data_IF_741250901314
#
_entry.id   IF_741250901314
#
_cell.length_a   1.000
_cell.length_b   1.000
_cell.length_c   1.000
_cell.angle_alpha   90.00
_cell.angle_beta   90.00
_cell.angle_gamma   90.00
#
_symmetry.space_group_name_H-M   'P 1'
#
loop_
_entity.id
_entity.type
_entity.pdbx_description
1 polymer ?
#
# COMPACT_ATOMS: atom_id res chain seq x y z
N UNK A 1 -12.35 -4.31 0.66
CA UNK A 1 -12.38 -3.00 -0.67
C UNK A 1 -12.94 -3.84 -1.87
N UNK A 2 -14.41 -3.18 -2.15
CA UNK A 2 -15.06 -4.06 -3.21
C UNK A 2 -14.25 -3.47 -4.75
N UNK A 3 -13.04 -2.39 -4.58
CA UNK A 3 -11.94 -2.32 -5.58
C UNK A 3 -10.93 -3.79 -6.26
N UNK A 4 -11.10 -4.67 -5.04
CA UNK A 4 -10.34 -5.72 -5.94
C UNK A 4 -11.48 -6.30 -6.70
N UNK A 5 -12.84 -6.21 -6.79
CA UNK A 5 -14.01 -7.15 -7.95
C UNK A 5 -13.50 -6.45 -9.19
N UNK A 6 -12.76 -5.16 -9.60
CA UNK A 6 -12.29 -4.78 -10.50
C UNK A 6 -11.28 -5.29 -11.45
N UNK A 7 -10.49 -6.58 -10.60
CA UNK A 7 -9.08 -6.29 -11.21
C UNK A 7 -9.18 -7.88 -11.64
N UNK A 8 -8.47 -7.78 -12.51
CA UNK A 8 -8.48 -9.04 -13.45
C UNK A 8 -8.10 -10.44 -13.02
N UNK A 9 -9.15 -11.27 -13.04
CA UNK A 9 -8.63 -12.57 -12.38
C UNK A 9 -9.04 -13.02 -10.71
N UNK A 10 -8.38 -12.02 -10.16
CA UNK A 10 -8.95 -12.08 -8.86
C UNK A 10 -10.55 -12.59 -8.14
N UNK A 11 -11.30 -12.83 -9.12
CA UNK A 11 -12.79 -13.43 -8.80
C UNK A 11 -12.68 -14.96 -8.65
N UNK A 12 -12.03 -15.54 -9.56
CA UNK A 12 -12.06 -16.84 -9.67
C UNK A 12 -10.82 -17.42 -8.80
N UNK A 13 -9.89 -16.48 -8.61
CA UNK A 13 -9.13 -16.93 -7.16
C UNK A 13 -9.42 -17.65 -6.00
N UNK A 14 -8.84 -18.45 -5.57
CA UNK A 14 -9.39 -19.39 -4.04
C UNK A 14 -9.40 -18.36 -3.23
N UNK A 15 -8.64 -17.98 -1.95
CA UNK A 15 -8.87 -17.47 -1.23
C UNK A 15 -7.82 -16.23 -1.17
N UNK A 16 -8.10 -15.41 -1.31
CA UNK A 16 -7.29 -13.70 -1.67
C UNK A 16 -7.75 -12.90 0.11
N UNK A 17 -6.89 -12.07 -0.17
CA UNK A 17 -6.25 -11.05 0.95
C UNK A 17 -6.71 -9.96 0.48
N UNK A 18 -7.22 -8.65 0.44
CA UNK A 18 -7.75 -7.58 0.30
C UNK A 18 -6.78 -6.98 0.97
N UNK A 19 -5.77 -6.00 0.83
CA UNK A 19 -5.45 -4.83 1.95
C UNK A 19 -5.40 -3.19 1.03
N UNK A 20 -6.21 -2.42 1.68
CA UNK A 20 -6.67 -1.31 1.35
C UNK A 20 -5.44 -0.29 2.48
N UNK A 21 -4.98 0.35 1.82
CA UNK A 21 -4.03 1.17 2.16
C UNK A 21 -4.52 2.88 1.55
N UNK A 22 -5.65 3.10 2.58
CA UNK A 22 -6.01 5.05 3.09
C UNK A 22 -5.11 5.80 3.49
N UNK A 23 -5.72 7.11 3.20
CA UNK A 23 -5.24 7.98 4.12
C UNK A 23 -5.09 8.02 5.39
N UNK A 24 -6.26 7.49 6.29
CA UNK A 24 -6.12 7.08 8.18
C UNK A 24 -6.16 5.86 8.35
N UNK A 25 -6.36 5.25 7.62
CA UNK A 25 -6.80 3.83 7.46
C UNK A 25 -6.01 2.53 7.06
N UNK A 26 -5.29 1.23 7.08
CA UNK A 26 -5.07 0.37 6.46
C UNK A 26 -6.58 -0.26 6.90
N UNK A 27 -7.08 -1.12 5.82
CA UNK A 27 -8.29 -2.43 6.31
C UNK A 27 -7.87 -3.17 5.24
N UNK A 28 -8.17 -4.76 6.49
CA UNK A 28 -7.69 -6.07 5.62
C UNK A 28 -9.08 -7.20 5.46
N UNK A 29 -9.55 -7.77 4.37
CA UNK A 29 -10.48 -8.48 4.88
C UNK A 29 -9.91 -9.71 3.47
N UNK A 30 -10.39 -10.56 4.43
CA UNK A 30 -10.28 -11.83 3.31
C UNK A 30 -11.70 -12.33 2.75
N UNK A 31 -11.64 -12.56 1.44
CA UNK A 31 -12.06 -13.31 0.36
C UNK A 31 -12.41 -14.27 -0.02
N UNK A 32 -13.26 -15.48 0.65
CA UNK A 32 -12.82 -17.07 0.35
C UNK A 32 -14.16 -17.39 -0.99
N UNK A 33 -13.85 -17.76 -2.32
CA UNK A 33 -14.65 -17.60 -3.32
C UNK A 33 -15.47 -16.87 -3.35
N UNK A 34 -15.08 -15.38 -3.80
CA UNK A 34 -15.94 -14.47 -3.45
C UNK A 34 -16.60 -13.65 -2.27
N UNK A 35 -17.05 -14.09 -1.54
CA UNK A 35 -17.48 -14.18 -0.43
C UNK A 35 -16.52 -13.17 1.34
N UNK A 36 -16.33 -12.24 1.43
CA UNK A 36 -16.09 -11.78 2.48
C UNK A 36 -16.17 -12.54 4.07
N UNK A 37 -15.09 -13.18 4.36
CA UNK A 37 -14.82 -13.01 5.62
C UNK A 37 -14.81 -12.18 6.54
N UNK A 38 -15.46 -11.61 7.17
CA UNK A 38 -15.64 -10.35 8.21
C UNK A 38 -15.46 -10.71 9.18
N UNK A 39 -14.72 -12.09 10.42
CA UNK A 39 -14.44 -12.12 11.46
C UNK A 39 -12.65 -12.05 11.25
N UNK A 40 -11.96 -12.54 9.92
CA UNK A 40 -10.38 -12.35 9.71
C UNK A 40 -10.48 -10.95 9.32
N UNK A 41 -11.22 -10.11 8.92
CA UNK A 41 -11.11 -8.69 8.64
C UNK A 41 -10.80 -7.67 9.80
N UNK A 42 -9.11 -6.84 9.62
CA UNK A 42 -9.08 -6.13 10.49
C UNK A 42 -8.81 -4.35 9.84
N UNK A 43 -8.98 -3.61 10.84
CA UNK A 43 -8.63 -1.79 10.54
C UNK A 43 -7.50 -1.48 11.18
N UNK A 44 -6.65 -0.84 10.75
CA UNK A 44 -5.23 -0.31 11.63
C UNK A 44 -5.15 1.21 11.02
N UNK A 45 -5.07 2.25 12.21
CA UNK A 45 -4.50 3.22 11.49
C UNK A 45 -3.14 3.94 10.93
N UNK A 46 -2.49 2.78 10.34
CA UNK A 46 -1.61 2.78 9.53
C UNK A 46 -1.62 3.45 8.49
N UNK A 47 -2.32 4.14 8.13
CA UNK A 47 -2.84 4.49 6.77
C UNK A 47 -1.43 5.63 6.24
N UNK A 48 -1.67 6.30 4.95
CA UNK A 48 -0.77 7.45 4.61
C UNK A 48 -0.26 8.28 5.39
N UNK A 49 -1.13 9.21 6.36
CA UNK A 49 -0.80 9.94 7.00
C UNK A 49 -0.36 9.25 8.19
N UNK A 50 -0.60 8.33 8.88
CA UNK A 50 0.71 7.77 9.54
C UNK A 50 2.35 7.51 8.86
N UNK A 51 2.39 7.11 7.89
CA UNK A 51 3.03 6.84 7.13
C UNK A 51 3.76 8.25 6.89
N UNK A 52 3.52 8.93 6.34
CA UNK A 52 4.27 10.48 6.25
C UNK A 52 4.16 11.05 7.44
N UNK A 53 3.74 11.17 8.23
CA UNK A 53 4.12 11.30 9.80
C UNK A 53 5.15 10.96 10.70
N UNK A 54 5.35 9.63 10.76
CA UNK A 54 6.54 8.74 11.21
C UNK A 54 7.61 9.06 10.37
N UNK A 55 8.03 9.23 8.90
CA UNK A 55 8.80 9.28 8.63
C UNK A 55 9.32 10.85 8.35
N UNK A 56 8.47 11.65 8.34
CA UNK A 56 9.01 12.97 8.80
C UNK A 56 9.10 13.36 10.16
N UNK A 57 9.10 12.52 11.03
CA UNK A 57 9.78 12.36 12.85
C UNK A 57 10.87 12.24 12.49
N UNK A 58 11.05 11.03 11.62
CA UNK A 58 12.67 10.55 11.65
C UNK A 58 13.54 11.39 10.93
N UNK A 59 13.22 12.00 9.89
CA UNK A 59 13.84 12.65 9.03
C UNK A 59 14.49 14.13 9.88
N UNK A 60 13.47 14.77 10.47
CA UNK A 60 13.24 15.68 11.63
C UNK A 60 14.82 15.45 12.78
N UNK A 61 14.93 14.41 13.25
CA UNK A 61 15.28 13.84 14.34
C UNK A 61 16.62 13.63 13.56
N UNK A 62 16.92 13.29 12.53
CA UNK A 62 18.57 13.39 11.51
C UNK A 62 18.60 14.59 10.81
N UNK A 63 18.13 15.09 10.46
CA UNK A 63 18.41 16.18 9.61
C UNK A 63 17.83 17.57 9.73
N UNK A 64 17.65 18.01 10.82
CA UNK A 64 16.64 19.08 11.57
C UNK A 64 15.19 19.28 10.71
N UNK A 65 14.83 20.67 10.99
CA UNK A 65 12.92 20.61 10.63
C UNK A 65 12.89 20.03 9.09
N UNK A 66 12.81 19.17 8.83
CA UNK A 66 11.41 17.93 7.80
C UNK A 66 9.67 18.46 8.29
N UNK A 67 8.92 19.04 7.81
CA UNK A 67 7.80 18.73 7.20
C UNK A 67 7.10 17.39 6.89
N UNK A 68 5.48 17.75 7.00
CA UNK A 68 4.83 16.54 5.95
C UNK A 68 4.75 16.94 4.66
N UNK A 69 4.73 17.92 4.54
CA UNK A 69 4.76 18.30 2.61
C UNK A 69 6.15 17.90 2.58
N UNK A 70 6.91 18.16 2.89
CA UNK A 70 8.36 17.84 2.00
C UNK A 70 8.67 16.29 2.01
N UNK A 71 8.47 15.74 3.12
CA UNK A 71 8.03 14.03 3.32
C UNK A 71 7.37 13.69 2.06
N UNK A 72 6.35 14.05 2.08
CA UNK A 72 4.97 13.68 0.73
C UNK A 72 5.81 14.25 -0.16
N UNK A 73 6.69 15.01 -1.15
CA UNK A 73 7.34 15.21 -1.94
C UNK A 73 8.75 14.31 -2.06
N UNK A 74 9.06 14.00 -0.78
CA UNK A 74 10.35 12.82 -0.98
C UNK A 74 9.54 11.76 -1.56
N UNK A 75 8.36 11.14 -0.93
CA UNK A 75 8.36 9.68 -0.95
C UNK A 75 7.01 9.70 -2.47
N UNK A 76 6.87 10.94 -2.90
CA UNK A 76 6.36 10.85 -4.59
C UNK A 76 7.55 10.55 -5.55
N UNK A 77 8.52 10.31 -5.38
CA UNK A 77 10.02 9.92 -6.45
C UNK A 77 10.08 9.06 -6.18
N UNK A 78 10.80 8.54 -7.24
CA UNK A 78 10.68 6.59 -7.23
C UNK A 78 12.79 6.64 -6.85
N UNK A 79 12.98 5.50 -7.36
CA UNK A 79 14.70 4.84 -6.88
C UNK A 79 15.47 6.02 -6.29
N UNK A 80 16.61 6.62 -7.39
CA UNK A 80 17.75 7.35 -6.65
C UNK A 80 17.17 8.59 -5.93
N UNK A 81 16.20 9.38 -6.29
CA UNK A 81 15.64 10.37 -6.57
C UNK A 81 14.93 10.99 -4.91
N UNK A 82 14.64 9.30 -4.21
CA UNK A 82 13.88 9.25 -3.19
C UNK A 82 14.51 9.57 -1.91
N UNK A 83 15.43 11.04 -1.95
CA UNK A 83 15.85 11.16 -0.79
C UNK A 83 15.86 12.75 -0.43
N UNK A 84 16.47 13.31 0.18
CA UNK A 84 16.34 14.51 1.25
C UNK A 84 17.44 15.42 -0.88
N UNK A 85 17.10 16.73 -0.90
CA UNK A 85 17.76 17.26 -1.77
C UNK A 85 17.77 18.44 -1.41
N UNK A 86 18.85 18.51 -0.63
CA UNK A 86 19.25 20.23 0.20
C UNK A 86 19.48 21.33 -0.98
N UNK A 87 19.16 22.64 -0.42
CA UNK A 87 19.74 23.55 -1.31
C UNK A 87 21.25 23.62 -1.48
N UNK A 88 21.67 23.49 -0.90
CA UNK A 88 23.30 23.09 -0.99
C UNK A 88 23.62 21.80 -1.15
N UNK A 89 24.12 21.22 -2.91
CA UNK A 89 24.05 19.95 -3.06
C UNK A 89 24.94 19.20 -2.17
N UNK A 90 24.48 17.90 -1.40
CA UNK A 90 25.14 17.34 -0.32
C UNK A 90 24.88 15.50 -0.44
N UNK A 91 25.95 15.30 -0.95
CA UNK A 91 25.79 13.54 -1.86
C UNK A 91 25.61 12.86 -0.22
N UNK A 92 26.67 13.06 1.04
CA UNK A 92 25.93 12.12 2.34
C UNK A 92 24.80 12.66 2.88
N UNK A 93 24.16 13.46 2.51
CA UNK A 93 22.67 13.57 3.30
C UNK A 93 21.51 12.95 2.22
N UNK A 94 22.03 13.02 1.24
CA UNK A 94 20.88 12.39 -0.13
C UNK A 94 21.24 10.88 0.06
N UNK A 95 22.47 10.28 0.18
CA UNK A 95 22.66 8.85 0.22
C UNK A 95 22.12 8.36 2.00
N UNK A 96 22.91 9.36 2.80
CA UNK A 96 22.17 8.54 4.18
C UNK A 96 20.65 8.91 4.22
N UNK A 97 19.86 9.46 3.51
CA UNK A 97 18.16 9.73 3.86
C UNK A 97 17.71 8.96 2.69
N UNK A 98 18.37 8.53 1.77
CA UNK A 98 17.41 7.94 1.18
C UNK A 98 17.28 6.31 1.77
N UNK A 99 18.32 6.01 2.46
CA UNK A 99 19.28 4.74 3.19
C UNK A 99 18.03 4.59 4.40
N UNK A 100 17.78 5.57 5.01
CA UNK A 100 16.82 5.90 6.36
C UNK A 100 15.25 5.78 5.68
N UNK A 101 15.23 6.44 4.65
CA UNK A 101 13.89 6.15 4.06
C UNK A 101 13.26 4.76 3.47
N UNK A 102 14.11 4.23 2.69
CA UNK A 102 14.30 2.74 2.19
C UNK A 102 14.11 1.78 3.38
N UNK A 103 14.47 1.80 4.42
CA UNK A 103 14.69 1.44 5.69
C UNK A 103 13.03 1.61 6.03
N UNK A 104 12.62 2.75 6.39
CA UNK A 104 11.55 2.98 7.16
C UNK A 104 10.12 2.36 6.51
N UNK A 105 10.26 2.78 4.91
CA UNK A 105 9.08 1.84 4.07
C UNK A 105 9.31 0.43 3.88
N UNK A 106 10.37 -0.44 4.40
CA UNK A 106 10.20 -1.77 4.79
C UNK A 106 9.62 -1.60 5.98
N UNK A 107 10.32 -0.90 6.77
CA UNK A 107 10.23 -1.32 8.31
C UNK A 107 8.67 -1.54 8.63
N UNK A 108 7.31 -0.08 7.98
CA UNK A 108 6.05 -0.07 7.86
C UNK A 108 5.46 -0.70 7.26
N UNK A 109 5.98 -1.83 5.68
CA UNK A 109 5.40 -2.76 5.17
C UNK A 109 5.58 -4.06 5.87
N UNK A 110 6.83 -4.50 6.45
CA UNK A 110 6.53 -5.60 7.71
C UNK A 110 5.71 -5.41 8.58
N UNK A 111 5.94 -4.24 9.11
CA UNK A 111 4.11 -3.73 10.40
C UNK A 111 3.14 -4.47 10.02
N UNK A 112 3.04 -4.24 8.41
CA UNK A 112 1.55 -4.76 7.74
C UNK A 112 1.69 -5.84 7.44
N UNK A 113 2.44 -6.56 7.05
CA UNK A 113 2.79 -8.12 7.43
C UNK A 113 2.23 -8.69 8.66
N UNK A 114 2.58 -8.27 9.71
CA UNK A 114 2.65 -8.38 11.40
C UNK A 114 0.89 -8.29 10.93
N UNK A 115 0.65 -7.43 10.97
CA UNK A 115 -0.97 -7.23 11.03
C UNK A 115 -1.97 -8.25 10.75
N UNK A 116 -1.46 -8.45 9.28
CA UNK A 116 -1.70 -10.14 8.62
C UNK A 116 -1.71 -10.95 9.19
N UNK A 117 -0.64 -11.51 9.81
CA UNK A 117 -0.24 -12.88 10.88
C UNK A 117 -1.13 -12.80 12.05
N UNK A 118 -1.38 -11.47 12.66
CA UNK A 118 -1.89 -11.53 14.01
C UNK A 118 -3.43 -11.83 13.33
N UNK A 119 -4.02 -10.96 12.17
CA UNK A 119 -5.38 -11.50 12.14
C UNK A 119 -5.58 -13.32 11.73
N UNK A 120 -4.46 -13.97 11.82
CA UNK A 120 -4.53 -14.94 11.00
C UNK A 120 -4.34 -15.66 9.63
N UNK A 121 -3.86 -14.54 9.15
CA UNK A 121 -3.60 -14.90 8.09
C UNK A 121 -2.70 -15.64 7.33
N UNK A 122 -2.62 -16.43 6.62
CA UNK A 122 -1.41 -17.66 5.82
C UNK A 122 -0.77 -16.95 4.71
N UNK A 123 0.16 -16.05 4.65
CA UNK A 123 0.73 -15.28 4.13
C UNK A 123 1.24 -16.18 2.60
N UNK A 124 1.87 -17.64 3.09
CA UNK A 124 2.23 -18.42 2.15
C UNK A 124 1.23 -19.26 1.31
N UNK A 125 -0.41 -19.16 2.06
CA UNK A 125 -1.13 -19.84 0.66
C UNK A 125 -2.56 -18.54 0.21
N UNK A 126 -1.91 -17.58 0.54
CA UNK A 126 -3.13 -16.38 0.31
C UNK A 126 -2.40 -15.62 -0.59
N UNK A 127 -3.04 -15.50 -1.91
CA UNK A 127 -3.24 -14.80 -2.66
C UNK A 127 -3.53 -13.03 -1.92
N UNK A 128 -2.36 -12.18 -2.59
CA UNK A 128 -2.21 -10.80 -1.84
C UNK A 128 -2.92 -9.70 -2.57
N UNK A 129 -3.83 -8.85 -2.57
CA UNK A 129 -4.01 -7.78 -3.41
C UNK A 129 -4.04 -6.23 -2.57
N UNK A 130 -3.34 -5.68 -3.10
CA UNK A 130 -3.61 -4.36 -2.57
C UNK A 130 -3.77 -3.35 -3.57
N UNK A 131 -5.05 -2.17 -2.43
CA UNK A 131 -5.64 -1.17 -3.24
C UNK A 131 -5.29 0.28 -2.52
N UNK A 132 -5.90 1.31 -3.00
CA UNK A 132 -5.79 2.39 -2.09
C UNK A 132 -4.26 3.32 -3.06
N UNK A 133 -4.88 4.40 -2.51
CA UNK A 133 -3.81 5.32 -2.67
C UNK A 133 -2.26 5.55 -2.96
N UNK A 134 -1.69 4.84 -1.50
CA UNK A 134 -0.87 4.58 -1.01
C UNK A 134 0.12 3.25 -1.42
N UNK A 135 -0.27 2.56 -2.22
CA UNK A 135 -0.04 1.55 -2.81
C UNK A 135 0.91 1.45 -3.90
N UNK A 136 1.03 2.43 -4.90
CA UNK A 136 1.64 2.91 -5.69
C UNK A 136 3.23 3.58 -5.18
N UNK A 137 2.99 4.17 -3.97
CA UNK A 137 4.21 4.79 -3.75
C UNK A 137 5.37 3.94 -3.23
N UNK A 138 4.69 2.93 -2.24
CA UNK A 138 5.22 2.00 -1.58
C UNK A 138 5.34 0.36 -2.39
N UNK A 139 5.13 0.15 -3.30
CA UNK A 139 4.71 -1.14 -4.62
C UNK A 139 5.92 -1.58 -4.71
N UNK A 140 7.29 -1.57 -4.70
CA UNK A 140 8.56 -2.28 -4.69
C UNK A 140 8.40 -2.79 -2.74
N UNK A 141 8.47 -2.02 -1.71
CA UNK A 141 8.65 -2.60 -0.43
C UNK A 141 7.76 -3.61 -0.25
N UNK A 142 6.32 -3.32 -0.69
CA UNK A 142 5.46 -4.58 -0.63
C UNK A 142 5.94 -5.63 -1.58
N UNK A 143 6.57 -5.76 -2.86
CA UNK A 143 6.68 -6.91 -3.41
C UNK A 143 7.80 -7.30 -2.43
N UNK A 144 8.39 -6.73 -2.15
CA UNK A 144 10.50 -7.07 -1.23
C UNK A 144 9.63 -7.87 0.31
N UNK A 145 8.59 -7.34 0.73
CA UNK A 145 7.99 -7.96 1.80
C UNK A 145 6.99 -9.27 2.31
N UNK A 146 6.38 -9.41 0.52
CA UNK A 146 5.08 -10.06 0.49
C UNK A 146 5.63 -11.08 -0.57
N UNK A 147 6.68 -11.04 -1.24
CA UNK A 147 6.58 -11.46 -2.84
C UNK A 147 6.59 -11.11 -3.98
N UNK A 148 6.80 -11.44 -4.95
CA UNK A 148 6.51 -10.97 -6.21
C UNK A 148 4.97 -11.03 -6.76
N UNK A 149 4.41 -12.20 -6.36
CA UNK A 149 3.56 -12.77 -6.63
C UNK A 149 2.27 -11.97 -6.15
N UNK A 150 2.39 -10.95 -5.43
CA UNK A 150 1.35 -9.87 -5.53
C UNK A 150 0.75 -8.93 -6.51
N UNK A 151 -0.42 -9.12 -6.52
CA UNK A 151 -1.13 -7.80 -7.24
C UNK A 151 -1.23 -6.52 -5.90
N UNK A 152 -1.32 -5.69 -7.30
CA UNK A 152 -0.93 -4.33 -7.01
C UNK A 152 -1.68 -3.84 -7.52
N UNK A 153 -3.10 -2.44 -7.55
CA UNK A 153 -4.22 -2.04 -8.14
C UNK A 153 -3.50 -1.13 -8.77
N UNK A 154 -3.21 -0.88 -10.08
CA UNK A 154 -2.74 0.56 -11.17
C UNK A 154 -3.78 1.41 -11.06
N UNK A 155 -5.45 1.65 -10.50
CA UNK A 155 -6.48 2.26 -10.33
C UNK A 155 -6.03 3.14 -9.26
N UNK A 156 -5.02 2.89 -7.93
CA UNK A 156 -4.69 3.69 -7.33
C UNK A 156 -5.67 3.76 -6.26
N UNK A 157 -6.11 5.06 -5.79
CA UNK A 157 -7.29 5.78 -5.00
C UNK A 157 -8.57 5.39 -5.57
N UNK A 158 -8.68 5.19 -6.86
CA UNK A 158 -10.00 5.09 -7.62
C UNK A 158 -10.19 3.76 -7.45
N UNK A 159 -9.47 2.35 -6.98
CA UNK A 159 -9.93 1.01 -7.04
C UNK A 159 -11.06 0.63 -6.13
N UNK A 160 -11.77 1.13 -5.34
CA UNK A 160 -12.71 1.30 -4.52
C UNK A 160 -13.64 1.90 -5.46
N UNK A 161 -13.57 3.16 -5.97
CA UNK A 161 -15.01 3.44 -6.46
C UNK A 161 -15.29 2.33 -7.92
N UNK A 162 -14.34 2.30 -9.10
CA UNK A 162 -14.72 1.72 -9.75
C UNK A 162 -15.53 0.58 -9.28
N UNK A 163 -14.97 -0.51 -7.97
CA UNK A 163 -15.13 -1.84 -8.07
C UNK A 163 -17.03 -1.23 -7.18
N UNK A 164 -17.33 -0.01 -6.87
CA UNK A 164 -18.48 -0.01 -6.04
C UNK A 164 -19.38 0.60 -7.85
N UNK A 165 -18.98 1.42 -8.32
CA UNK A 165 -19.62 1.35 -9.79
C UNK A 165 -19.72 0.28 -10.39
N UNK A 166 -19.27 -0.65 -10.88
CA UNK A 166 -18.99 -2.19 -11.13
C UNK A 166 -20.05 -2.72 -10.61
N UNK A 167 -20.67 -2.65 -9.31
CA UNK A 167 -21.46 -3.30 -8.42
C UNK A 167 -22.90 -2.78 -8.36
N UNK A 168 -22.95 -1.40 -9.01
CA UNK A 168 -24.31 -0.31 -8.93
C UNK A 168 -24.56 -0.98 -10.39
N UNK A 169 -24.02 -0.87 -10.99
CA UNK A 169 -24.46 -0.80 -12.51
C UNK A 169 -24.82 -2.68 -12.90
N UNK A 170 -24.52 -3.53 -12.51
CA UNK A 170 -25.00 -4.69 -12.27
C UNK A 170 -24.02 -5.42 -13.43
N UNK A 171 -22.95 -4.94 -13.45
CA UNK A 171 -22.19 -4.96 -14.72
C UNK A 171 -20.77 -5.85 -14.22
N UNK A 172 -21.48 -7.41 -14.38
CA UNK A 172 -19.96 -8.12 -14.44
C UNK A 172 -19.30 -8.39 -15.31
N UNK A 173 -19.43 -8.06 -16.24
CA UNK A 173 -18.69 -7.96 -17.56
C UNK A 173 -17.08 -6.89 -17.56
N UNK A 174 -17.77 -6.42 -16.60
CA UNK A 174 -16.74 -5.12 -16.25
C UNK A 174 -15.77 -5.56 -15.13
N UNK A 175 -16.27 -6.44 -14.24
CA UNK A 175 -15.25 -7.25 -13.41
C UNK A 175 -14.04 -7.56 -13.93
N UNK A 176 -13.11 -7.02 -13.06
CA UNK A 176 -11.29 -8.14 -13.67
C UNK A 176 -11.31 -7.79 -15.36
N UNK A 177 -11.92 -7.09 -16.16
CA UNK A 177 -11.29 -5.81 -17.55
C UNK A 177 -10.77 -4.77 -17.39
N UNK A 178 -9.11 -4.79 -18.21
CA UNK A 178 -9.02 -3.36 -17.90
C UNK A 178 -9.79 -2.26 -18.37
N UNK A 179 -10.21 -1.04 -17.95
CA UNK A 179 -11.02 0.12 -18.59
C UNK A 179 -9.37 0.46 -19.25
N UNK A 180 -9.20 0.77 -20.96
CA UNK A 180 -8.60 1.14 -21.41
C UNK A 180 -8.53 2.55 -21.98
#
# INVERSE_FOLDING_TARGET
GCGALVLPGVMGMGTVAVIDIGHLNVNGTIYNGGDADLTMSFTTTKGCNALVSGLAQKLSAAYSFINKAQTAEVLGRTGKDRCLKPIRPNPQIEESSKTMIDKYLIDYVTALREDCLAAQWSVDYTQFVFIGGTTAIIANEIKEVFGDEVIISEYGAFTNAMGMLALMCGRPDVLGKKIM
#
